data_IF_917541647591
#
_entry.id   IF_917541647591
#
_cell.length_a   1.000
_cell.length_b   1.000
_cell.length_c   1.000
_cell.angle_alpha   90.00
_cell.angle_beta   90.00
_cell.angle_gamma   90.00
#
_symmetry.space_group_name_H-M   'P 1'
#
loop_
_entity.id
_entity.type
_entity.pdbx_description
1 polymer ?
#
# COMPACT_ATOMS: atom_id res chain seq x y z
N UNK A 1 5.99 23.76 15.55
CA UNK A 1 4.52 23.39 15.17
C UNK A 1 4.02 24.34 14.84
N UNK A 2 4.29 25.83 14.43
CA UNK A 2 3.32 26.72 14.06
C UNK A 2 3.13 26.38 12.51
N UNK A 3 5.02 25.95 12.05
CA UNK A 3 4.78 25.40 10.82
C UNK A 3 4.09 24.27 10.36
N UNK A 4 4.11 23.49 10.81
CA UNK A 4 3.86 22.15 10.83
C UNK A 4 2.05 22.67 10.51
N UNK A 5 1.45 23.29 11.44
CA UNK A 5 -0.06 23.81 11.87
C UNK A 5 -0.34 24.37 10.34
N UNK A 6 0.58 25.30 9.64
CA UNK A 6 0.46 25.80 8.26
C UNK A 6 0.70 24.71 7.43
N UNK A 7 1.15 24.17 7.27
CA UNK A 7 1.54 23.18 6.41
C UNK A 7 -0.07 21.93 6.43
N UNK A 8 -0.61 21.57 7.56
CA UNK A 8 -1.74 20.90 7.67
C UNK A 8 -3.09 21.65 7.02
N UNK A 9 -2.75 23.00 7.04
CA UNK A 9 -4.09 23.62 7.16
C UNK A 9 -4.17 24.26 5.47
N UNK A 10 -2.97 24.06 4.61
CA UNK A 10 -2.98 24.32 3.62
C UNK A 10 -3.10 22.94 2.43
N UNK A 11 -2.96 21.78 3.16
CA UNK A 11 -3.34 20.43 2.62
C UNK A 11 -4.56 20.38 2.29
N UNK A 12 -5.30 20.72 3.57
CA UNK A 12 -6.87 20.77 4.08
C UNK A 12 -7.15 21.73 2.68
N UNK A 13 -6.66 22.71 2.58
CA UNK A 13 -7.32 23.51 1.83
C UNK A 13 -7.34 23.29 0.55
N UNK A 14 -6.21 22.48 0.10
CA UNK A 14 -5.67 22.28 -1.12
C UNK A 14 -7.26 21.02 -2.06
N UNK A 15 -6.88 20.04 -0.63
CA UNK A 15 -7.79 19.11 -0.98
C UNK A 15 -9.49 19.03 -0.68
N UNK A 16 -9.84 20.11 -0.20
CA UNK A 16 -11.18 20.42 -0.63
C UNK A 16 -11.37 21.55 -2.05
N UNK A 17 -10.77 22.36 -2.16
CA UNK A 17 -10.31 22.77 -3.60
C UNK A 17 -10.29 21.85 -4.73
N UNK A 18 -9.92 20.74 -4.73
CA UNK A 18 -9.72 19.50 -5.80
C UNK A 18 -11.06 18.81 -5.94
N UNK A 19 -11.59 18.50 -4.65
CA UNK A 19 -12.82 18.14 -4.58
C UNK A 19 -13.56 18.48 -4.93
N UNK A 20 -14.13 19.91 -4.87
CA UNK A 20 -14.91 20.95 -5.28
C UNK A 20 -14.91 20.71 -6.75
N UNK A 21 -13.66 20.84 -7.28
CA UNK A 21 -13.62 21.14 -8.95
C UNK A 21 -13.70 19.89 -9.61
N UNK A 22 -13.24 18.65 -9.06
CA UNK A 22 -13.69 17.36 -9.31
C UNK A 22 -15.26 16.93 -9.27
N UNK A 23 -15.80 17.39 -8.69
CA UNK A 23 -17.42 17.34 -7.99
C UNK A 23 -18.23 18.33 -8.86
N UNK A 24 -17.88 19.43 -9.02
CA UNK A 24 -18.56 20.28 -9.79
C UNK A 24 -18.07 20.08 -11.11
N UNK A 25 -17.13 19.90 -12.32
CA UNK A 25 -16.81 20.20 -13.25
C UNK A 25 -16.88 18.67 -14.33
N UNK A 26 -16.16 17.43 -13.38
CA UNK A 26 -16.16 16.05 -13.39
C UNK A 26 -17.18 14.74 -13.26
N UNK A 27 -17.71 15.31 -12.12
CA UNK A 27 -18.84 14.15 -11.74
C UNK A 27 -20.45 15.23 -12.26
N UNK A 28 -20.29 15.88 -12.99
CA UNK A 28 -21.61 16.65 -13.48
C UNK A 28 -22.56 15.77 -14.54
N UNK A 29 -23.20 15.08 -13.63
CA UNK A 29 -24.28 14.26 -14.46
C UNK A 29 -25.38 15.42 -15.04
N UNK A 30 -24.92 16.85 -14.67
CA UNK A 30 -25.90 17.80 -15.80
C UNK A 30 -25.13 17.35 -17.61
N UNK A 31 -26.74 16.97 -17.89
CA UNK A 31 -25.83 16.36 -19.38
C UNK A 31 -26.25 17.94 -20.24
N UNK A 32 -25.04 18.49 -19.89
CA UNK A 32 -25.08 20.07 -21.26
C UNK A 32 -24.43 19.43 -22.51
N UNK A 33 -23.27 18.07 -22.22
CA UNK A 33 -22.80 17.75 -23.54
C UNK A 33 -22.61 15.78 -23.79
N UNK A 34 -23.31 16.03 -24.97
CA UNK A 34 -23.86 14.19 -25.19
C UNK A 34 -22.09 14.11 -25.55
N UNK A 35 -22.10 12.27 -24.61
CA UNK A 35 -20.76 12.15 -24.55
C UNK A 35 -19.91 11.94 -24.02
N UNK A 36 -19.87 12.83 -23.12
CA UNK A 36 -18.49 12.66 -21.76
C UNK A 36 -18.70 11.53 -21.43
N UNK A 37 -19.91 10.71 -20.50
CA UNK A 37 -20.27 9.69 -20.12
C UNK A 37 -19.23 8.39 -20.44
N UNK A 38 -19.21 8.40 -21.99
CA UNK A 38 -18.16 7.25 -22.33
C UNK A 38 -16.25 7.36 -22.07
N UNK A 39 -16.23 8.40 -21.89
CA UNK A 39 -14.83 8.63 -21.40
C UNK A 39 -14.52 8.56 -19.80
N UNK A 40 -15.79 8.54 -18.91
CA UNK A 40 -15.52 8.77 -17.81
C UNK A 40 -16.25 7.22 -17.43
N UNK A 41 -16.48 6.50 -17.73
CA UNK A 41 -16.56 4.62 -18.03
C UNK A 41 -15.68 4.17 -17.56
N UNK A 42 -15.16 3.13 -17.31
CA UNK A 42 -13.94 1.66 -17.17
C UNK A 42 -14.79 1.80 -18.66
N UNK A 43 -13.15 1.67 -19.42
CA UNK A 43 -12.62 1.11 -20.08
C UNK A 43 -13.16 -0.33 -20.86
N UNK A 44 -13.94 -0.85 -21.49
CA UNK A 44 -14.78 -1.98 -21.70
C UNK A 44 -13.89 -2.62 -22.96
N UNK A 45 -12.69 -1.62 -23.88
CA UNK A 45 -12.25 -2.29 -25.29
C UNK A 45 -13.50 -1.92 -26.59
N UNK A 46 -14.37 -1.48 -25.89
CA UNK A 46 -15.33 -0.84 -27.03
C UNK A 46 -17.05 -1.75 -26.81
N UNK A 47 -16.72 -2.81 -26.05
CA UNK A 47 -17.79 -3.79 -25.92
C UNK A 47 -19.01 -2.91 -24.95
N UNK A 48 -19.92 -3.42 -25.07
CA UNK A 48 -21.03 -3.36 -23.48
C UNK A 48 -20.82 -3.90 -22.60
N UNK A 49 -20.86 -3.44 -21.56
CA UNK A 49 -20.05 -3.80 -19.85
C UNK A 49 -21.78 -4.87 -19.35
N UNK A 50 -21.40 -6.46 -20.05
CA UNK A 50 -21.89 -7.78 -19.79
C UNK A 50 -20.97 -8.58 -18.73
N UNK A 51 -21.41 -8.10 -17.61
CA UNK A 51 -20.66 -9.04 -16.27
C UNK A 51 -20.44 -7.98 -15.00
N UNK A 52 -20.28 -9.16 -13.87
CA UNK A 52 -19.39 -8.44 -12.60
C UNK A 52 -18.31 -8.58 -12.82
N UNK A 53 -17.25 -7.61 -12.55
CA UNK A 53 -16.10 -7.47 -12.53
C UNK A 53 -15.64 -8.81 -10.80
N UNK A 54 -15.50 -10.19 -11.77
CA UNK A 54 -14.94 -11.48 -10.71
C UNK A 54 -13.58 -11.06 -10.63
N UNK A 55 -13.23 -10.30 -9.47
CA UNK A 55 -11.43 -10.35 -9.56
C UNK A 55 -10.87 -11.69 -9.30
N UNK A 56 -10.48 -12.71 -9.32
CA UNK A 56 -9.77 -13.92 -8.67
C UNK A 56 -8.53 -13.30 -8.02
N UNK A 57 -8.30 -12.92 -7.02
CA UNK A 57 -7.20 -12.34 -6.28
C UNK A 57 -6.81 -13.77 -6.26
N UNK A 58 -5.20 -14.02 -6.40
CA UNK A 58 -4.59 -15.05 -6.18
C UNK A 58 -3.94 -15.38 -4.74
N UNK A 59 -4.20 -16.79 -4.14
CA UNK A 59 -4.19 -16.66 -2.54
C UNK A 59 -2.63 -16.46 -2.61
N UNK A 60 -1.82 -16.50 -3.66
CA UNK A 60 -0.63 -15.75 -3.54
C UNK A 60 -0.19 -14.56 -3.16
N UNK A 61 -0.53 -13.83 -3.55
CA UNK A 61 -0.94 -12.29 -3.21
C UNK A 61 -1.27 -12.13 -1.53
N UNK A 62 -2.43 -12.94 -0.91
CA UNK A 62 -3.12 -13.26 0.42
C UNK A 62 -2.20 -13.48 1.36
N UNK A 63 -0.97 -14.18 0.92
CA UNK A 63 0.00 -15.07 1.65
C UNK A 63 0.85 -13.72 1.60
N UNK A 64 2.03 -13.63 0.48
CA UNK A 64 2.70 -11.97 0.51
C UNK A 64 2.22 -11.51 1.36
N UNK A 65 1.17 -10.78 1.64
CA UNK A 65 0.64 -9.45 1.99
C UNK A 65 0.88 -9.77 4.03
N UNK A 66 0.35 -10.99 4.31
CA UNK A 66 0.91 -11.67 5.32
C UNK A 66 1.77 -11.68 5.93
N UNK A 67 2.94 -12.49 4.95
CA UNK A 67 4.27 -12.46 5.43
C UNK A 67 4.82 -11.12 5.33
N UNK A 68 4.41 -10.15 4.58
CA UNK A 68 4.64 -8.95 4.75
C UNK A 68 4.53 -7.66 5.92
N UNK A 69 3.62 -8.19 6.62
CA UNK A 69 3.28 -8.02 7.90
C UNK A 69 3.65 -8.37 8.87
N UNK A 70 4.07 -9.41 8.85
CA UNK A 70 4.96 -9.89 9.87
C UNK A 70 6.48 -9.83 9.93
N UNK A 71 6.81 -9.76 8.36
CA UNK A 71 8.35 -9.10 8.35
C UNK A 71 8.45 -7.52 8.90
N UNK A 72 8.00 -7.02 8.53
CA UNK A 72 7.38 -5.08 8.90
C UNK A 72 7.53 -5.26 10.63
N UNK A 73 6.72 -6.09 11.27
CA UNK A 73 7.05 -6.34 12.68
C UNK A 73 8.23 -6.49 13.65
N UNK A 74 8.77 -7.58 12.90
CA UNK A 74 10.17 -7.96 13.05
C UNK A 74 11.10 -7.19 12.49
N UNK A 75 11.56 -6.39 11.64
CA UNK A 75 12.08 -4.96 11.44
C UNK A 75 11.74 -4.00 12.65
N UNK A 76 10.40 -4.10 13.13
CA UNK A 76 10.10 -2.91 13.50
C UNK A 76 10.77 -3.24 15.07
N UNK A 77 10.91 -4.31 15.68
CA UNK A 77 11.70 -4.62 16.81
C UNK A 77 13.24 -4.50 16.51
N UNK A 78 13.72 -5.07 15.22
CA UNK A 78 15.22 -4.40 15.30
C UNK A 78 15.69 -2.82 15.45
N UNK A 79 14.98 -1.94 15.29
CA UNK A 79 14.90 -0.51 15.45
C UNK A 79 15.14 -0.08 16.73
N UNK A 80 14.79 -0.97 18.02
CA UNK A 80 15.68 -0.34 19.27
C UNK A 80 16.77 -0.71 19.24
N UNK A 81 17.50 -1.59 18.41
CA UNK A 81 19.17 -1.61 18.52
C UNK A 81 19.60 -0.70 18.41
N UNK A 82 19.73 0.49 17.57
CA UNK A 82 20.44 0.94 17.88
C UNK A 82 20.56 2.80 19.19
N UNK A 83 19.14 2.29 19.64
CA UNK A 83 18.99 2.89 20.78
C UNK A 83 19.54 2.40 22.31
N UNK A 84 20.19 1.37 22.54
CA UNK A 84 20.74 0.63 23.60
C UNK A 84 22.00 0.75 24.01
N UNK A 85 22.32 1.76 23.08
CA UNK A 85 23.97 2.69 23.55
C UNK A 85 24.79 1.41 23.58
N UNK A 86 26.13 1.85 23.72
CA UNK A 86 27.59 1.24 23.58
C UNK A 86 27.49 -0.19 25.08
N UNK A 87 26.66 -0.24 25.54
CA UNK A 87 26.34 -1.34 26.10
C UNK A 87 25.89 -2.51 25.85
N UNK A 88 26.85 -3.19 24.93
CA UNK A 88 26.46 -4.48 23.86
C UNK A 88 26.42 -5.49 24.95
N UNK A 89 25.83 -5.77 26.34
CA UNK A 89 25.26 -6.89 26.76
C UNK A 89 23.95 -7.75 26.11
N UNK A 90 22.95 -7.13 25.41
CA UNK A 90 21.90 -7.69 24.15
C UNK A 90 22.43 -8.11 22.94
N UNK A 91 23.60 -7.58 22.25
CA UNK A 91 24.02 -7.85 21.17
C UNK A 91 23.34 -9.42 20.77
N UNK A 92 23.77 -10.81 21.75
CA UNK A 92 24.03 -12.04 21.17
C UNK A 92 22.55 -12.07 20.80
N UNK A 93 21.10 -11.74 21.67
CA UNK A 93 20.12 -11.76 21.78
C UNK A 93 19.55 -11.23 20.04
N UNK A 94 19.64 -10.20 19.70
CA UNK A 94 19.80 -9.38 18.53
C UNK A 94 20.37 -10.63 17.36
N UNK A 95 21.68 -11.16 17.37
CA UNK A 95 22.22 -11.49 16.56
C UNK A 95 21.76 -12.64 16.51
N UNK A 96 21.15 -13.86 17.54
CA UNK A 96 20.09 -14.72 17.42
C UNK A 96 19.06 -14.30 16.74
N UNK A 97 18.57 -13.41 16.89
CA UNK A 97 16.98 -13.18 16.53
C UNK A 97 17.11 -12.83 14.55
N UNK A 98 18.49 -12.08 14.50
CA UNK A 98 19.11 -11.97 12.84
C UNK A 98 18.85 -13.31 12.42
N UNK A 99 19.70 -14.35 12.75
CA UNK A 99 19.62 -16.06 12.60
C UNK A 99 18.16 -16.17 12.24
N UNK A 100 17.50 -16.06 13.04
CA UNK A 100 16.31 -16.45 12.98
C UNK A 100 15.24 -16.01 12.18
N UNK A 101 15.33 -14.95 11.91
CA UNK A 101 14.37 -14.13 10.50
C UNK A 101 15.58 -14.89 9.20
N UNK A 102 16.60 -14.53 9.11
CA UNK A 102 17.55 -15.45 7.68
C UNK A 102 16.88 -16.88 7.64
N UNK A 103 16.49 -17.44 8.88
CA UNK A 103 16.48 -18.45 8.39
C UNK A 103 14.94 -18.50 7.68
N UNK A 104 13.68 -17.79 8.46
CA UNK A 104 12.30 -17.45 8.18
C UNK A 104 12.33 -17.06 6.72
N UNK A 105 13.08 -16.27 6.25
CA UNK A 105 13.45 -15.38 4.64
C UNK A 105 13.75 -16.41 3.86
N UNK A 106 14.63 -17.46 4.10
CA UNK A 106 14.73 -18.76 3.31
C UNK A 106 14.16 -19.81 3.15
N UNK A 107 13.27 -20.07 4.14
CA UNK A 107 12.11 -21.10 3.83
C UNK A 107 11.31 -20.43 3.31
N UNK A 108 11.00 -19.03 3.31
CA UNK A 108 9.84 -18.64 2.37
C UNK A 108 10.07 -18.17 0.82
N UNK A 109 11.53 -17.98 0.45
CA UNK A 109 12.07 -17.93 -1.22
C UNK A 109 12.05 -19.27 -1.63
N UNK A 110 11.79 -20.47 -0.43
CA UNK A 110 12.79 -21.62 -1.30
C UNK A 110 11.21 -22.33 -1.55
N UNK A 111 9.57 -21.92 -0.82
CA UNK A 111 8.49 -22.08 -0.57
C UNK A 111 7.84 -21.52 -2.15
N UNK A 112 8.81 -20.21 -2.75
CA UNK A 112 8.57 -19.80 -4.31
C UNK A 112 7.23 -18.51 -3.83
N UNK A 113 6.83 -18.36 -2.35
CA UNK A 113 5.79 -17.61 -2.12
C UNK A 113 6.13 -15.46 -3.14
N UNK A 114 7.46 -15.87 -3.13
CA UNK A 114 8.41 -14.68 -3.62
C UNK A 114 8.35 -15.01 -5.61
N UNK A 115 8.46 -15.79 -6.03
CA UNK A 115 8.29 -16.04 -7.21
C UNK A 115 6.93 -15.78 -8.03
N UNK A 116 7.44 -14.82 -9.16
CA UNK A 116 5.83 -14.09 -9.52
C UNK A 116 5.78 -15.09 -10.91
N UNK A 117 4.97 -16.21 -10.90
CA UNK A 117 4.90 -16.98 -12.17
C UNK A 117 3.15 -15.98 -12.49
N UNK A 118 4.07 -15.57 -13.74
CA UNK A 118 2.28 -15.49 -15.14
C UNK A 118 2.20 -16.54 -15.27
#
# INVERSE_FOLDING_TARGET
>A
MRSLLACLIVFMVLFVLILFFHGLFWNSSWGFVSGFRSWVSSFECGFLSQGVVENYFSYTYFFLLVFFVVFDLEISLLLNMPLQGLMFKNLPYYVFFLVILFVGFSVEVNKGYVSWGY
#
